data_IF_975787496632
#
_entry.id   IF_975787496632
#
_cell.length_a   1.000
_cell.length_b   1.000
_cell.length_c   1.000
_cell.angle_alpha   90.00
_cell.angle_beta   90.00
_cell.angle_gamma   90.00
#
_symmetry.space_group_name_H-M   'P 1'
#
loop_
_entity.id
_entity.type
_entity.pdbx_description
1 polymer ?
#
# COMPACT_ATOMS: atom_id res chain seq x y z
N UNK A 1 -21.48 12.76 1.75
CA UNK A 1 -20.12 13.24 1.93
C UNK A 1 -18.97 12.99 0.92
N UNK A 2 -20.18 11.59 -0.01
CA UNK A 2 -19.23 11.32 -0.71
C UNK A 2 -18.32 12.28 -1.85
N UNK A 3 -19.21 13.02 -2.64
CA UNK A 3 -19.12 13.88 -3.83
C UNK A 3 -17.61 14.59 -3.25
N UNK A 4 -17.55 15.04 -1.96
CA UNK A 4 -16.31 15.34 -1.64
C UNK A 4 -14.79 15.09 -1.46
N UNK A 5 -14.60 13.73 -1.08
CA UNK A 5 -14.17 12.76 -1.12
C UNK A 5 -13.30 12.23 -2.45
N UNK A 6 -14.46 12.35 -3.36
CA UNK A 6 -14.33 12.32 -5.30
C UNK A 6 -13.76 13.41 -5.64
N UNK A 7 -13.96 14.54 -5.32
CA UNK A 7 -13.40 15.83 -5.95
C UNK A 7 -11.97 15.76 -5.21
N UNK A 8 -11.62 15.30 -4.07
CA UNK A 8 -10.43 15.49 -3.46
C UNK A 8 -9.40 14.58 -3.88
N UNK A 9 -10.00 13.11 -4.05
CA UNK A 9 -9.40 11.81 -4.75
C UNK A 9 -8.95 12.20 -6.39
N UNK A 10 -9.68 13.04 -7.20
CA UNK A 10 -9.27 13.48 -8.68
C UNK A 10 -8.40 14.46 -7.95
N UNK A 11 -8.74 15.98 -7.74
CA UNK A 11 -7.21 16.63 -7.62
C UNK A 11 -6.07 16.14 -7.35
N UNK A 12 -5.93 15.02 -6.51
CA UNK A 12 -5.06 13.96 -5.88
C UNK A 12 -4.33 13.49 -7.11
N UNK A 13 -4.93 13.03 -7.72
CA UNK A 13 -4.51 12.24 -9.10
C UNK A 13 -4.06 13.06 -10.42
N UNK A 14 -4.53 14.21 -10.37
CA UNK A 14 -4.29 15.36 -10.96
C UNK A 14 -2.93 15.70 -10.80
N UNK A 15 -2.96 16.28 -9.08
CA UNK A 15 -1.37 17.03 -8.85
C UNK A 15 -0.80 15.37 -9.27
N UNK A 16 -0.72 14.23 -9.09
CA UNK A 16 0.28 13.07 -9.64
C UNK A 16 0.85 13.45 -10.56
N UNK A 17 -0.31 13.40 -11.60
CA UNK A 17 -0.55 12.96 -13.30
C UNK A 17 0.45 14.28 -13.53
N UNK A 18 0.31 15.59 -13.40
CA UNK A 18 0.57 16.70 -14.02
C UNK A 18 2.33 16.94 -13.65
N UNK A 19 2.20 16.70 -12.15
CA UNK A 19 3.52 16.47 -11.50
C UNK A 19 4.89 15.69 -11.72
N UNK A 20 4.19 14.04 -11.38
CA UNK A 20 5.16 13.07 -11.89
C UNK A 20 5.33 12.61 -12.88
N UNK A 21 4.46 12.74 -13.73
CA UNK A 21 3.86 11.43 -14.59
C UNK A 21 4.49 11.98 -15.94
N UNK A 22 5.34 11.14 -16.83
CA UNK A 22 6.30 11.39 -17.62
C UNK A 22 6.50 10.26 -18.62
N UNK A 23 7.22 10.37 -19.82
CA UNK A 23 7.51 9.30 -20.94
C UNK A 23 8.21 8.72 -20.98
N UNK A 24 8.54 7.64 -20.66
CA UNK A 24 9.93 6.91 -20.78
C UNK A 24 10.80 6.80 -21.77
N UNK A 25 11.84 7.90 -21.55
CA UNK A 25 12.59 8.02 -22.77
C UNK A 25 11.75 8.66 -24.39
N UNK A 26 11.21 8.87 -23.76
CA UNK A 26 10.31 9.90 -25.15
C UNK A 26 9.42 8.58 -25.92
N UNK A 27 9.34 7.21 -25.20
CA UNK A 27 8.45 5.97 -26.08
C UNK A 27 7.40 6.36 -25.82
N UNK A 28 7.30 6.44 -27.26
CA UNK A 28 4.96 6.79 -27.09
C UNK A 28 4.42 5.38 -26.49
N UNK A 29 3.16 5.83 -25.88
CA UNK A 29 2.40 4.82 -25.33
C UNK A 29 2.95 4.33 -23.70
N UNK A 30 4.26 5.19 -23.26
CA UNK A 30 4.41 4.42 -22.00
C UNK A 30 4.40 5.85 -21.21
N UNK A 31 4.45 5.61 -19.69
CA UNK A 31 4.19 6.10 -18.67
C UNK A 31 5.04 5.55 -17.42
N UNK A 32 5.64 6.51 -16.56
CA UNK A 32 6.30 6.49 -15.22
C UNK A 32 5.84 7.44 -14.91
N UNK A 33 5.95 7.35 -13.31
CA UNK A 33 6.46 8.64 -12.51
C UNK A 33 7.35 9.04 -12.15
N UNK A 34 8.25 10.45 -12.28
CA UNK A 34 9.57 10.64 -11.71
C UNK A 34 9.33 10.50 -10.09
N UNK A 35 10.26 10.50 -9.59
CA UNK A 35 10.94 10.22 -8.07
C UNK A 35 10.58 11.56 -7.31
N UNK A 36 10.81 12.49 -8.21
CA UNK A 36 10.43 13.85 -7.78
C UNK A 36 9.76 15.22 -7.88
N UNK A 37 9.35 15.94 -7.49
CA UNK A 37 8.70 16.94 -7.97
C UNK A 37 9.09 18.63 -6.56
N UNK A 38 9.82 19.53 -7.53
CA UNK A 38 10.10 19.73 -9.16
C UNK A 38 11.09 18.56 -9.65
N UNK A 39 11.41 18.23 -10.68
CA UNK A 39 12.02 17.27 -11.01
C UNK A 39 13.68 18.04 -11.67
N UNK A 40 14.42 17.50 -11.13
CA UNK A 40 15.82 17.68 -12.19
C UNK A 40 15.98 16.98 -13.29
N UNK A 41 16.83 17.42 -14.09
CA UNK A 41 17.48 16.84 -15.10
C UNK A 41 17.49 15.08 -15.09
N UNK A 42 18.08 14.82 -14.30
CA UNK A 42 18.56 13.71 -14.19
C UNK A 42 17.31 12.65 -13.58
N UNK A 43 16.20 12.99 -13.04
CA UNK A 43 14.91 12.50 -12.49
C UNK A 43 14.34 12.07 -13.99
N UNK A 44 14.14 13.34 -14.75
CA UNK A 44 13.65 13.48 -15.59
C UNK A 44 13.87 12.08 -16.72
N UNK A 45 15.28 11.57 -16.95
CA UNK A 45 15.95 10.50 -17.61
C UNK A 45 15.67 9.00 -16.89
N UNK A 46 15.07 9.32 -15.79
CA UNK A 46 14.88 8.29 -15.69
C UNK A 46 16.71 7.35 -14.66
N UNK A 47 17.14 8.37 -14.44
CA UNK A 47 18.57 7.81 -13.80
C UNK A 47 18.16 7.04 -12.66
N UNK A 48 17.48 7.79 -12.02
CA UNK A 48 16.80 7.07 -10.66
C UNK A 48 15.51 6.65 -10.48
N UNK A 49 15.03 5.28 -10.42
CA UNK A 49 13.95 4.59 -10.32
C UNK A 49 13.91 3.46 -9.14
N UNK A 50 12.80 4.19 -8.70
CA UNK A 50 12.28 2.94 -7.55
C UNK A 50 11.42 1.92 -8.30
N UNK A 51 11.49 0.84 -8.32
CA UNK A 51 10.31 -0.09 -8.63
C UNK A 51 9.23 -0.47 -8.38
N UNK A 52 9.17 -0.20 -6.74
CA UNK A 52 8.04 -0.75 -6.11
C UNK A 52 6.95 0.92 -5.84
N UNK A 53 7.88 2.34 -5.44
CA UNK A 53 7.08 3.59 -5.86
C UNK A 53 6.29 3.17 -7.10
N UNK A 54 6.68 2.29 -8.21
CA UNK A 54 5.79 2.81 -9.64
C UNK A 54 4.96 1.60 -9.33
N UNK A 55 4.90 0.72 -8.81
CA UNK A 55 3.88 -0.28 -8.33
C UNK A 55 2.43 0.54 -7.26
N UNK A 56 2.58 1.33 -6.13
CA UNK A 56 2.12 1.96 -5.52
C UNK A 56 1.55 3.10 -6.79
N UNK A 57 2.34 3.95 -7.78
CA UNK A 57 1.76 4.52 -8.54
C UNK A 57 0.71 3.68 -9.57
N UNK A 58 0.49 2.67 -9.83
CA UNK A 58 -0.34 2.07 -10.32
C UNK A 58 -1.31 1.59 -10.17
N UNK A 59 -1.14 0.78 -8.45
CA UNK A 59 -2.32 0.87 -7.12
C UNK A 59 -2.87 2.58 -6.91
N UNK A 60 -2.60 3.32 -6.97
CA UNK A 60 -3.39 4.64 -7.17
C UNK A 60 -4.09 4.88 -8.33
N UNK A 61 -3.43 4.56 -9.66
CA UNK A 61 -4.30 4.48 -10.51
C UNK A 61 -5.39 3.56 -10.69
N UNK A 62 -5.59 2.65 -10.18
CA UNK A 62 -6.49 1.11 -10.28
C UNK A 62 -6.97 1.90 -9.12
N UNK A 63 -7.10 2.53 -8.00
CA UNK A 63 -7.81 3.08 -7.07
C UNK A 63 -9.38 3.91 -8.10
N UNK A 64 -8.30 5.10 -8.50
CA UNK A 64 -9.30 5.96 -9.24
C UNK A 64 -9.96 5.28 -10.55
N UNK A 65 -9.46 4.51 -11.10
CA UNK A 65 -10.11 3.39 -11.80
C UNK A 65 -11.45 2.56 -11.32
N UNK A 66 -11.37 2.44 -9.96
CA UNK A 66 -12.86 1.58 -9.52
C UNK A 66 -13.55 2.26 -9.01
N UNK A 67 -13.15 3.69 -8.38
CA UNK A 67 -13.74 4.88 -8.08
C UNK A 67 -14.36 5.16 -9.58
N UNK A 68 -13.59 5.42 -10.29
CA UNK A 68 -14.45 5.66 -11.88
C UNK A 68 -14.00 5.33 -13.21
N UNK A 69 -14.02 4.39 -13.40
CA UNK A 69 -13.59 3.87 -14.86
C UNK A 69 -13.85 4.59 -15.91
N UNK A 70 -12.84 5.08 -16.38
CA UNK A 70 -12.63 5.47 -17.58
C UNK A 70 -11.80 5.46 -18.70
N UNK A 71 -12.03 5.23 -20.00
CA UNK A 71 -10.91 4.94 -21.08
C UNK A 71 -10.00 5.31 -21.01
N UNK A 72 -9.50 6.53 -20.60
CA UNK A 72 -8.60 7.07 -20.27
C UNK A 72 -7.64 6.68 -19.35
N UNK A 73 -8.10 6.63 -18.04
CA UNK A 73 -7.87 5.80 -16.61
C UNK A 73 -7.11 4.03 -17.09
N UNK A 74 -7.59 3.47 -17.62
CA UNK A 74 -7.80 2.13 -18.08
C UNK A 74 -6.51 2.62 -19.31
N UNK A 75 -6.38 3.18 -20.17
CA UNK A 75 -5.34 3.54 -20.89
C UNK A 75 -3.90 3.85 -20.14
N UNK A 76 -4.44 4.65 -19.55
CA UNK A 76 -3.04 5.17 -18.67
C UNK A 76 -2.32 3.95 -17.74
N UNK A 77 -2.98 3.04 -16.57
CA UNK A 77 -2.39 1.87 -16.13
C UNK A 77 -1.92 1.14 -17.71
N UNK A 78 -2.47 1.05 -18.42
CA UNK A 78 -1.47 0.19 -19.45
C UNK A 78 -0.17 0.68 -20.38
N UNK A 79 -0.35 2.45 -20.17
CA UNK A 79 1.07 2.73 -20.67
C UNK A 79 1.71 2.87 -19.52
N UNK A 80 1.78 2.93 -18.29
CA UNK A 80 2.68 2.50 -17.07
C UNK A 80 3.06 1.10 -16.70
N UNK A 81 2.25 0.20 -17.02
CA UNK A 81 2.75 -1.64 -16.77
C UNK A 81 4.10 -1.65 -17.84
N UNK A 82 3.59 -0.77 -19.39
CA UNK A 82 4.37 -0.89 -20.56
C UNK A 82 5.73 -0.31 -20.06
N UNK A 83 5.01 1.09 -19.51
CA UNK A 83 6.71 1.89 -18.95
C UNK A 83 7.46 1.24 -17.94
N UNK A 84 7.00 0.74 -17.42
CA UNK A 84 8.06 -0.16 -15.98
C UNK A 84 8.67 -1.50 -16.97
N UNK A 85 7.82 -2.52 -17.74
CA UNK A 85 8.22 -3.48 -18.64
C UNK A 85 9.63 -2.84 -19.16
N UNK A 86 9.56 -1.88 -19.61
CA UNK A 86 10.54 -1.29 -20.87
C UNK A 86 12.11 -0.80 -19.98
N UNK A 87 11.08 -0.32 -18.93
CA UNK A 87 12.66 -0.26 -17.93
C UNK A 87 13.09 -1.16 -17.44
N UNK A 88 12.59 -2.03 -17.13
CA UNK A 88 13.20 -3.34 -16.65
C UNK A 88 13.64 -4.56 -17.21
N UNK A 89 13.82 -4.09 -18.85
CA UNK A 89 14.49 -4.70 -19.69
C UNK A 89 13.49 -5.98 -20.39
N UNK A 90 12.21 -5.75 -19.88
CA UNK A 90 11.22 -6.62 -20.63
C UNK A 90 10.76 -7.81 -19.63
N UNK A 91 11.37 -8.16 -18.56
CA UNK A 91 11.34 -9.31 -17.03
C UNK A 91 10.90 -8.18 -15.64
N UNK A 92 9.55 -8.28 -15.64
CA UNK A 92 9.45 -7.64 -14.36
C UNK A 92 10.12 -8.63 -13.13
N UNK A 93 10.10 -9.96 -13.31
CA UNK A 93 10.68 -10.59 -12.40
C UNK A 93 12.19 -10.49 -11.84
N UNK A 94 12.87 -10.04 -13.31
CA UNK A 94 13.94 -9.74 -12.80
C UNK A 94 14.42 -8.43 -11.85
N UNK A 95 14.02 -8.31 -10.90
CA UNK A 95 14.14 -7.90 -9.75
C UNK A 95 14.27 -9.23 -8.70
N UNK A 96 15.67 -8.70 -7.73
CA UNK A 96 16.30 -9.56 -6.86
C UNK A 96 15.01 -9.39 -5.20
N UNK A 97 14.94 -8.31 -5.26
CA UNK A 97 13.85 -7.88 -4.06
C UNK A 97 12.75 -8.53 -4.03
N UNK A 98 11.78 -9.33 -3.31
CA UNK A 98 10.69 -9.63 -3.30
C UNK A 98 9.57 -8.87 -2.52
N UNK A 99 9.56 -8.28 -1.73
CA UNK A 99 8.80 -7.06 -1.31
C UNK A 99 8.20 -6.29 -3.10
N UNK A 100 9.69 -6.29 -3.79
CA UNK A 100 9.11 -4.59 -4.66
C UNK A 100 8.51 -5.66 -6.04
N UNK A 101 8.58 -6.93 -5.97
CA UNK A 101 7.62 -8.12 -7.09
C UNK A 101 6.32 -7.89 -6.20
N UNK A 102 6.17 -8.19 -4.68
CA UNK A 102 4.82 -8.89 -4.34
C UNK A 102 4.12 -7.73 -4.31
N UNK A 103 4.79 -6.32 -4.19
CA UNK A 103 3.74 -4.80 -4.38
C UNK A 103 3.52 -4.98 -5.93
N UNK A 104 4.34 -4.91 -6.77
CA UNK A 104 3.56 -5.01 -8.43
C UNK A 104 2.43 -6.30 -8.38
N UNK A 105 3.11 -7.52 -7.86
CA UNK A 105 2.02 -8.32 -8.56
C UNK A 105 0.57 -8.02 -7.93
N UNK A 106 0.51 -7.59 -6.48
CA UNK A 106 -0.78 -6.98 -5.71
C UNK A 106 -1.48 -6.25 -6.87
N UNK A 107 -0.99 -4.85 -7.50
CA UNK A 107 -1.24 -3.61 -7.82
C UNK A 107 -1.56 -4.49 -9.73
N UNK A 108 -1.01 -5.23 -9.72
CA UNK A 108 -1.35 -6.12 -11.29
C UNK A 108 -2.91 -7.25 -11.20
N UNK A 109 -2.64 -7.97 -9.97
CA UNK A 109 -4.11 -8.55 -9.72
C UNK A 109 -5.25 -7.51 -9.39
N UNK A 110 -5.16 -6.72 -9.00
CA UNK A 110 -6.55 -5.47 -8.60
C UNK A 110 -6.77 -5.08 -9.75
N UNK A 111 -5.63 -4.88 -11.00
CA UNK A 111 -5.48 -4.15 -12.40
C UNK A 111 -6.79 -5.34 -12.93
N UNK A 112 -6.72 -6.47 -13.23
CA UNK A 112 -7.34 -8.00 -13.66
C UNK A 112 -8.81 -7.27 -13.33
N UNK A 113 -8.97 -7.03 -11.87
CA UNK A 113 -10.59 -6.73 -11.13
C UNK A 113 -10.85 -5.47 -11.62
N UNK A 114 -10.43 -4.42 -12.51
CA UNK A 114 -10.90 -3.65 -13.22
C UNK A 114 -12.09 -3.66 -14.30
N UNK A 115 -12.78 -3.77 -14.11
CA UNK A 115 -14.36 -3.81 -15.36
C UNK A 115 -13.96 -3.28 -16.26
N UNK A 116 -13.98 -3.99 -17.18
CA UNK A 116 -12.94 -3.33 -19.04
C UNK A 116 -11.63 -3.67 -19.24
N UNK A 117 -10.84 -3.92 -18.25
CA UNK A 117 -9.39 -4.03 -18.51
C UNK A 117 -8.74 -4.61 -19.53
N UNK A 118 -9.27 -6.10 -18.48
CA UNK A 118 -8.41 -7.64 -19.28
C UNK A 118 -7.91 -8.19 -18.63
N UNK A 119 -6.89 -9.38 -19.14
CA UNK A 119 -5.76 -10.16 -18.27
C UNK A 119 -4.43 -9.25 -18.57
N UNK A 120 -3.62 -9.33 -17.60
CA UNK A 120 -2.32 -8.84 -17.09
C UNK A 120 -1.38 -9.86 -17.82
N UNK A 121 -0.78 -9.89 -18.99
CA UNK A 121 0.19 -11.17 -18.92
C UNK A 121 1.35 -11.32 -18.20
N UNK A 122 1.62 -10.46 -17.40
CA UNK A 122 2.83 -11.00 -16.59
C UNK A 122 2.80 -11.18 -15.21
N UNK A 123 1.37 -11.15 -14.84
CA UNK A 123 1.01 -11.19 -13.62
C UNK A 123 1.07 -12.68 -12.58
N UNK A 124 0.39 -13.73 -13.55
CA UNK A 124 1.18 -15.03 -12.98
C UNK A 124 2.25 -15.34 -12.96
N UNK A 125 3.54 -15.07 -13.90
CA UNK A 125 4.56 -15.65 -13.81
C UNK A 125 5.51 -14.58 -12.51
N UNK A 126 4.92 -13.02 -12.42
CA UNK A 126 5.36 -12.47 -11.13
C UNK A 126 4.89 -13.12 -9.81
N UNK A 127 3.98 -13.84 -9.66
CA UNK A 127 3.20 -14.27 -8.54
C UNK A 127 4.08 -15.66 -8.45
N UNK A 128 3.73 -16.72 -9.35
CA UNK A 128 5.03 -17.90 -9.54
C UNK A 128 6.23 -18.18 -9.08
N UNK A 129 7.15 -16.48 -9.59
CA UNK A 129 8.22 -16.06 -9.32
C UNK A 129 8.53 -16.31 -7.79
N UNK A 130 7.70 -15.65 -6.90
CA UNK A 130 7.25 -14.80 -5.78
C UNK A 130 7.01 -16.16 -5.38
N UNK A 131 6.34 -16.79 -5.03
CA UNK A 131 6.19 -18.26 -4.52
C UNK A 131 7.12 -19.40 -4.48
N UNK A 132 7.87 -19.38 -5.65
CA UNK A 132 9.31 -20.28 -6.07
C UNK A 132 10.27 -19.82 -4.96
N UNK A 133 9.99 -18.27 -4.44
CA UNK A 133 10.92 -17.30 -3.24
C UNK A 133 11.02 -18.36 -2.12
N UNK A 134 9.78 -18.75 -1.55
CA UNK A 134 9.27 -19.14 -0.30
C UNK A 134 10.76 -20.43 0.15
N UNK A 135 11.16 -20.15 1.28
CA UNK A 135 12.28 -20.78 1.75
C UNK A 135 11.59 -21.71 2.60
N UNK A 136 12.23 -23.18 1.97
CA UNK A 136 11.60 -24.49 2.46
C UNK A 136 11.98 -24.83 3.68
N UNK A 137 12.96 -24.44 4.42
CA UNK A 137 13.65 -24.66 5.81
C UNK A 137 12.75 -23.64 7.02
N UNK A 138 12.39 -22.47 7.03
CA UNK A 138 11.64 -20.85 7.17
C UNK A 138 10.03 -21.00 6.87
N UNK A 139 9.73 -21.56 5.62
CA UNK A 139 8.60 -21.92 4.89
C UNK A 139 7.68 -20.19 4.78
N UNK A 140 8.76 -19.37 4.57
CA UNK A 140 8.33 -17.75 4.37
C UNK A 140 9.65 -17.27 3.96
N UNK A 141 8.98 -15.90 3.07
CA UNK A 141 9.92 -15.13 1.54
C UNK A 141 11.18 -14.36 2.86
N UNK A 142 12.24 -14.56 2.12
CA UNK A 142 13.26 -13.77 2.63
C UNK A 142 13.07 -12.29 1.63
N UNK A 143 14.11 -11.19 2.18
CA UNK A 143 13.61 -9.82 1.66
C UNK A 143 13.55 -9.57 -0.06
N UNK A 144 15.53 -10.44 -0.08
CA UNK A 144 15.78 -10.64 -1.40
C UNK A 144 16.27 -12.00 -1.80
N UNK A 145 16.47 -12.85 -2.96
CA UNK A 145 17.45 -13.57 -3.48
C UNK A 145 18.60 -13.61 -2.59
N UNK A 146 18.95 -14.94 -1.61
CA UNK A 146 20.19 -14.96 -1.42
C UNK A 146 20.36 -14.36 -0.10
N UNK A 147 19.36 -13.82 0.51
CA UNK A 147 19.32 -13.44 2.02
C UNK A 147 18.39 -14.14 3.11
N UNK A 148 19.32 -14.59 4.35
CA UNK A 148 18.89 -14.38 5.51
C UNK A 148 17.81 -13.29 6.18
N UNK A 149 17.76 -12.67 5.77
CA UNK A 149 16.36 -11.30 6.72
C UNK A 149 15.08 -12.07 5.92
N UNK A 150 13.79 -11.81 7.02
CA UNK A 150 12.58 -12.37 6.74
C UNK A 150 11.41 -11.02 7.09
N UNK A 151 11.23 -10.33 6.37
CA UNK A 151 10.55 -9.49 6.70
C UNK A 151 9.04 -9.06 6.24
N UNK A 152 8.28 -8.44 6.73
CA UNK A 152 7.04 -8.43 7.34
C UNK A 152 6.30 -7.19 5.22
N UNK A 153 7.47 -6.21 5.15
CA UNK A 153 6.95 -5.76 3.95
C UNK A 153 6.76 -6.94 2.84
N UNK A 154 8.03 -7.72 3.09
CA UNK A 154 7.48 -9.21 1.44
C UNK A 154 6.50 -10.26 2.23
N UNK A 155 6.89 -10.69 3.46
CA UNK A 155 5.67 -11.72 3.87
C UNK A 155 4.16 -11.57 3.58
N UNK A 156 3.62 -9.94 4.33
CA UNK A 156 2.09 -9.24 4.31
C UNK A 156 1.45 -9.06 3.24
N UNK A 157 2.87 -8.49 2.05
CA UNK A 157 1.97 -8.18 0.34
C UNK A 157 1.66 -9.51 -0.49
N UNK A 158 2.62 -10.87 0.36
CA UNK A 158 2.49 -11.87 -0.41
C UNK A 158 1.30 -12.88 0.00
N UNK A 159 1.08 -12.85 1.24
CA UNK A 159 0.13 -13.12 1.94
C UNK A 159 -1.52 -12.84 1.43
N UNK A 160 -1.46 -11.60 1.60
CA UNK A 160 -1.99 -10.64 0.64
C UNK A 160 -2.92 -11.77 -0.93
N UNK A 161 -2.12 -11.64 -1.50
CA UNK A 161 -1.99 -12.14 -3.16
C UNK A 161 -2.01 -13.20 -3.05
N UNK A 162 -1.76 -14.03 -2.18
CA UNK A 162 -1.92 -15.36 -2.16
C UNK A 162 -3.65 -16.13 -1.68
N UNK A 163 -3.76 -14.50 -1.07
CA UNK A 163 -5.38 -15.48 -0.51
C UNK A 163 -6.48 -15.12 -1.45
N UNK A 164 -5.80 -13.89 -2.48
CA UNK A 164 -6.82 -13.31 -3.29
C UNK A 164 -6.92 -14.34 -4.17
N UNK A 165 -5.60 -14.79 -4.87
CA UNK A 165 -5.52 -15.98 -5.84
C UNK A 165 -6.05 -17.25 -5.57
N UNK A 166 -6.38 -17.95 -4.34
CA UNK A 166 -6.90 -18.77 -3.68
C UNK A 166 -5.99 -19.58 -3.24
N UNK A 167 -4.70 -19.45 -2.95
CA UNK A 167 -3.45 -20.57 -2.03
C UNK A 167 -3.45 -19.92 -0.54
N UNK A 168 -4.36 -20.33 -0.19
CA UNK A 168 -4.88 -20.03 1.18
C UNK A 168 -3.84 -20.87 1.99
N UNK A 169 -3.56 -21.55 1.90
CA UNK A 169 -2.76 -22.35 2.91
C UNK A 169 -1.34 -21.53 2.78
N UNK A 170 -0.69 -20.84 1.69
CA UNK A 170 0.21 -20.12 1.96
C UNK A 170 -0.28 -19.00 2.40
N UNK A 171 -1.27 -17.87 1.93
CA UNK A 171 -1.27 -16.84 2.79
C UNK A 171 -1.67 -17.07 4.54
N UNK A 172 -2.18 -18.12 5.03
CA UNK A 172 -2.17 -18.40 6.21
C UNK A 172 -0.81 -18.79 6.57
N UNK A 173 -0.08 -19.23 6.41
CA UNK A 173 1.84 -19.84 6.98
C UNK A 173 2.32 -18.52 7.05
N UNK A 174 2.26 -17.65 5.91
CA UNK A 174 2.71 -16.69 5.78
C UNK A 174 2.60 -15.65 6.75
N UNK A 175 1.16 -15.50 7.37
CA UNK A 175 0.46 -14.55 7.92
C UNK A 175 0.71 -14.57 9.53
N UNK A 176 0.73 -16.60 9.77
CA UNK A 176 0.71 -16.90 11.18
C UNK A 176 2.07 -16.65 11.45
N UNK A 177 2.94 -16.94 10.79
CA UNK A 177 4.39 -16.65 10.81
C UNK A 177 4.40 -15.12 11.36
N UNK A 178 4.69 -14.13 10.86
CA UNK A 178 5.01 -13.45 11.31
C UNK A 178 3.99 -12.74 12.66
N UNK A 179 2.78 -13.26 13.13
CA UNK A 179 2.21 -13.06 14.26
C UNK A 179 2.82 -13.88 15.18
N UNK A 180 3.10 -14.54 15.21
CA UNK A 180 3.82 -16.11 15.71
C UNK A 180 5.43 -15.14 16.81
N UNK A 181 6.04 -14.51 15.72
CA UNK A 181 7.59 -14.53 15.54
C UNK A 181 8.06 -12.60 15.86
N UNK A 182 7.12 -11.61 15.31
CA UNK A 182 7.17 -10.28 14.82
C UNK A 182 5.82 -9.41 15.73
N UNK A 183 5.42 -10.00 16.92
CA UNK A 183 4.15 -8.97 17.31
C UNK A 183 5.42 -8.77 18.65
N UNK A 184 5.11 -7.11 19.04
CA UNK A 184 5.67 -6.44 20.01
C UNK A 184 4.45 -6.30 21.49
N UNK A 185 5.12 -6.47 22.68
CA UNK A 185 3.86 -5.60 23.78
C UNK A 185 3.27 -4.90 23.27
N UNK A 186 3.46 -4.02 22.75
CA UNK A 186 2.37 -3.20 22.27
C UNK A 186 1.12 -4.02 21.34
N UNK A 187 1.09 -4.75 20.88
CA UNK A 187 0.68 -5.84 19.61
C UNK A 187 0.25 -4.86 18.48
N UNK A 188 1.92 -4.09 18.34
CA UNK A 188 2.70 -3.73 16.85
C UNK A 188 3.16 -4.83 15.89
N UNK A 189 3.27 -4.97 14.76
CA UNK A 189 4.07 -5.69 14.07
C UNK A 189 5.32 -4.88 13.68
N UNK A 190 6.14 -5.61 14.21
CA UNK A 190 7.83 -5.28 14.04
C UNK A 190 8.04 -5.77 12.51
N UNK A 191 9.08 -5.03 11.90
CA UNK A 191 10.14 -5.32 10.49
C UNK A 191 10.18 -6.77 9.77
N UNK A 192 10.76 -7.38 10.57
CA UNK A 192 11.25 -8.36 10.27
C UNK A 192 12.05 -9.29 11.26
N UNK A 193 12.59 -10.25 10.73
CA UNK A 193 13.90 -11.30 11.47
C UNK A 193 14.71 -11.73 10.58
N UNK A 194 15.67 -11.55 11.26
CA UNK A 194 17.24 -11.61 10.89
C UNK A 194 18.13 -13.31 11.30
N UNK A 195 17.95 -13.72 10.27
CA UNK A 195 19.14 -15.01 11.22
C UNK A 195 20.51 -14.96 10.66
N UNK A 196 21.40 -14.77 12.22
CA UNK A 196 22.57 -14.74 12.73
C UNK A 196 23.09 -15.89 13.17
N UNK A 197 24.43 -16.08 12.79
CA UNK A 197 25.30 -17.34 13.80
C UNK A 197 24.54 -17.50 14.86
N UNK A 198 24.04 -16.12 15.99
CA UNK A 198 24.21 -16.72 17.08
C UNK A 198 22.61 -17.04 16.98
N UNK A 199 21.88 -17.17 16.60
CA UNK A 199 20.24 -17.30 16.56
C UNK A 199 19.32 -16.22 15.72
N UNK A 200 18.18 -16.16 15.69
CA UNK A 200 17.25 -15.31 14.91
C UNK A 200 17.47 -13.81 15.97
N UNK A 201 17.23 -12.66 15.69
CA UNK A 201 17.75 -11.50 15.99
C UNK A 201 16.37 -10.85 15.31
N UNK A 202 15.43 -10.26 15.96
CA UNK A 202 14.42 -9.11 15.57
C UNK A 202 14.40 -8.24 15.03
N UNK A 203 14.34 -7.04 13.94
CA UNK A 203 14.44 -5.89 13.78
C UNK A 203 13.01 -5.23 14.20
N UNK A 204 13.62 -4.59 15.26
CA UNK A 204 12.56 -3.64 16.40
C UNK A 204 11.90 -2.84 15.79
N UNK A 205 12.42 -2.64 14.40
CA UNK A 205 11.66 -0.96 14.05
C UNK A 205 10.31 -1.25 13.36
N UNK A 206 9.42 -0.35 14.19
CA UNK A 206 8.03 -0.45 13.76
C UNK A 206 7.73 0.90 12.78
N UNK A 207 6.74 -0.03 11.50
CA UNK A 207 6.16 0.86 10.43
C UNK A 207 5.31 0.78 10.09
N UNK A 208 4.44 1.75 9.37
CA UNK A 208 2.38 1.91 9.60
C UNK A 208 2.21 0.58 8.35
N UNK A 209 3.09 0.89 7.41
CA UNK A 209 2.73 0.00 6.35
C UNK A 209 2.61 -1.62 6.63
N UNK A 210 3.71 -2.08 7.69
CA UNK A 210 3.29 -3.42 8.23
C UNK A 210 2.22 -3.71 9.31
N UNK A 211 1.67 -2.61 9.92
CA UNK A 211 0.79 -2.98 10.45
C UNK A 211 0.19 -3.01 9.18
N UNK A 212 -0.68 -2.10 8.50
CA UNK A 212 -1.55 -2.22 7.50
C UNK A 212 -1.53 -3.34 6.56
N UNK A 213 -0.08 -4.35 6.04
CA UNK A 213 -0.47 -5.15 5.30
C UNK A 213 -0.66 -6.83 5.83
N UNK A 214 -0.54 -6.53 7.29
CA UNK A 214 -1.37 -7.81 8.06
C UNK A 214 -2.42 -7.44 8.45
N UNK A 215 -2.89 -5.81 8.58
CA UNK A 215 -4.69 -5.81 8.84
C UNK A 215 -5.36 -6.30 7.36
N UNK A 216 -4.26 -6.27 6.61
CA UNK A 216 -4.68 -6.13 5.13
C UNK A 216 -4.88 -8.37 4.52
N UNK A 217 -3.95 -9.13 4.78
CA UNK A 217 -3.65 -10.11 4.84
C UNK A 217 -4.77 -10.55 5.70
N UNK A 218 -4.76 -10.56 6.85
CA UNK A 218 -6.49 -11.35 7.77
C UNK A 218 -7.39 -10.67 7.30
N UNK A 219 -7.83 -9.38 7.00
CA UNK A 219 -9.09 -9.57 6.42
C UNK A 219 -9.64 -10.48 5.35
N UNK A 220 -8.37 -10.42 3.91
CA UNK A 220 -8.42 -11.12 2.94
C UNK A 220 -8.44 -12.82 3.10
N UNK A 221 -7.67 -13.03 4.33
CA UNK A 221 -8.03 -14.18 4.37
C UNK A 221 -9.14 -14.79 5.05
N UNK A 222 -9.42 -14.33 5.89
CA UNK A 222 -10.83 -14.19 7.25
C UNK A 222 -12.35 -14.40 5.70
N UNK A 223 -12.34 -13.40 4.54
CA UNK A 223 -13.00 -13.50 3.58
C UNK A 223 -13.00 -14.79 2.53
N UNK A 224 -11.39 -15.04 2.03
CA UNK A 224 -11.39 -16.85 1.43
C UNK A 224 -11.85 -17.88 2.21
N UNK A 225 -11.95 -17.95 3.37
CA UNK A 225 -11.91 -18.91 4.52
C UNK A 225 -13.86 -18.72 3.97
N UNK A 226 -14.49 -17.72 4.61
CA UNK A 226 -15.95 -17.72 4.37
C UNK A 226 -16.18 -18.30 3.45
N UNK A 227 -16.18 -17.46 1.97
CA UNK A 227 -16.29 -18.04 0.32
C UNK A 227 -15.50 -19.34 0.31
N UNK A 228 -14.86 -20.06 0.81
CA UNK A 228 -15.16 -21.58 0.60
C UNK A 228 -15.71 -21.81 1.11
N UNK A 229 -16.09 -21.98 2.45
CA UNK A 229 -16.77 -22.60 3.40
C UNK A 229 -18.16 -22.05 3.15
N UNK A 230 -18.80 -21.42 2.37
CA UNK A 230 -20.23 -21.11 1.80
C UNK A 230 -20.90 -19.99 3.38
N UNK A 231 -20.01 -19.21 3.76
CA UNK A 231 -20.72 -18.26 5.00
C UNK A 231 -20.71 -17.06 3.88
N UNK A 232 -21.41 -16.50 4.48
CA UNK A 232 -21.75 -15.26 3.60
C UNK A 232 -21.21 -14.22 4.80
N UNK A 233 -20.98 -12.57 4.27
CA UNK A 233 -19.75 -11.88 4.82
C UNK A 233 -20.35 -11.20 6.10
N UNK A 234 -21.41 -11.32 6.11
CA UNK A 234 -22.42 -10.62 7.17
C UNK A 234 -22.69 -11.89 8.32
N UNK A 235 -22.02 -12.93 8.31
CA UNK A 235 -23.39 -13.94 9.31
C UNK A 235 -22.13 -14.04 9.98
N UNK A 236 -23.09 -14.77 11.43
CA UNK A 236 -22.31 -14.78 12.13
C UNK A 236 -21.76 -16.01 12.64
N UNK A 237 -20.49 -16.32 12.01
CA UNK A 237 -19.72 -17.64 11.69
C UNK A 237 -18.15 -17.68 12.48
N UNK A 238 -17.86 -19.03 13.60
CA UNK A 238 -16.56 -19.28 13.67
C UNK A 238 -15.60 -19.06 12.44
N UNK A 239 -15.96 -19.39 11.37
CA UNK A 239 -15.16 -19.56 9.97
C UNK A 239 -14.12 -18.41 9.88
N UNK A 240 -13.01 -18.51 10.24
CA UNK A 240 -11.98 -17.19 10.18
C UNK A 240 -11.60 -16.11 11.23
N UNK A 241 -12.51 -16.41 12.47
CA UNK A 241 -12.69 -15.87 13.26
C UNK A 241 -11.59 -15.85 13.76
N UNK A 242 -9.92 -16.40 13.44
CA UNK A 242 -8.60 -15.98 13.99
C UNK A 242 -8.22 -15.03 13.66
N UNK A 243 -8.32 -14.72 12.06
CA UNK A 243 -7.61 -13.51 11.42
C UNK A 243 -8.80 -12.54 11.54
N UNK A 244 -10.16 -12.40 12.01
CA UNK A 244 -10.96 -11.24 11.98
C UNK A 244 -10.29 -11.28 13.63
N UNK A 245 -10.32 -11.67 14.87
CA UNK A 245 -9.58 -11.27 16.03
C UNK A 245 -8.13 -10.39 15.59
N UNK A 246 -7.41 -10.79 14.82
CA UNK A 246 -5.95 -10.18 14.31
C UNK A 246 -6.36 -8.75 13.91
N UNK A 247 -6.80 -9.01 13.32
CA UNK A 247 -7.14 -7.78 12.32
C UNK A 247 -8.01 -6.58 13.35
N UNK A 248 -8.83 -7.14 14.03
CA UNK A 248 -9.23 -6.20 15.19
C UNK A 248 -8.43 -5.74 16.54
N UNK A 249 -7.68 -6.56 16.81
CA UNK A 249 -6.33 -6.19 17.57
C UNK A 249 -5.80 -5.50 17.30
N UNK A 250 -5.22 -5.40 15.69
CA UNK A 250 -4.49 -4.65 15.33
C UNK A 250 -4.34 -2.80 14.92
N UNK A 251 -5.76 -2.96 14.61
CA UNK A 251 -6.70 -1.82 14.10
C UNK A 251 -6.23 -1.06 15.72
N UNK A 252 -7.14 -1.91 16.52
CA UNK A 252 -6.92 -0.89 18.23
C UNK A 252 -5.66 -0.45 18.10
N UNK A 253 -4.44 -1.42 18.76
CA UNK A 253 -3.19 -1.17 18.71
C UNK A 253 -2.71 0.13 17.48
N UNK A 254 -2.99 0.43 16.53
CA UNK A 254 -2.29 1.72 15.97
C UNK A 254 -3.80 2.65 16.48
N UNK A 255 -4.61 2.49 16.17
CA UNK A 255 -5.20 3.64 16.85
C UNK A 255 -4.60 4.07 18.04
N UNK A 256 -4.47 3.01 19.46
CA UNK A 256 -3.80 3.61 20.45
C UNK A 256 -2.48 4.28 19.81
N UNK A 257 -1.57 3.75 19.31
CA UNK A 257 0.07 4.22 19.70
C UNK A 257 0.67 4.88 18.17
N UNK A 258 -0.37 5.04 17.39
CA UNK A 258 0.21 5.17 15.51
C UNK A 258 -0.95 6.32 15.54
N UNK A 259 -1.73 6.96 16.52
CA UNK A 259 -2.93 7.72 15.74
C UNK A 259 -2.87 8.99 17.25
N UNK A 260 -2.49 10.12 16.84
CA UNK A 260 -3.44 11.32 17.77
C UNK A 260 -4.68 10.78 18.46
N UNK A 261 -4.93 11.87 19.74
CA UNK A 261 -6.34 11.43 20.24
C UNK A 261 -7.56 12.16 19.20
N UNK A 262 -7.17 12.61 18.24
CA UNK A 262 -8.76 12.82 17.54
C UNK A 262 -8.31 11.99 15.85
N UNK A 263 -7.61 10.61 16.13
CA UNK A 263 -7.60 9.55 15.47
C UNK A 263 -7.12 9.80 13.74
N UNK A 264 -5.85 11.31 13.89
CA UNK A 264 -5.17 11.32 12.85
C UNK A 264 -4.00 10.68 13.11
N UNK A 265 -3.69 9.46 11.70
CA UNK A 265 -2.34 8.81 11.79
C UNK A 265 -0.81 9.51 12.13
N UNK A 266 -0.43 9.22 13.39
CA UNK A 266 1.15 10.41 13.85
C UNK A 266 2.12 9.55 13.77
N UNK A 267 3.14 9.34 12.94
CA UNK A 267 3.96 8.18 12.75
C UNK A 267 5.24 9.12 11.83
N UNK A 268 6.12 9.22 12.48
CA UNK A 268 7.38 9.97 12.00
C UNK A 268 8.33 8.85 10.58
N UNK A 269 7.72 8.73 9.33
CA UNK A 269 7.84 7.90 8.13
C UNK A 269 8.93 9.14 7.70
N UNK A 270 8.85 10.75 7.50
CA UNK A 270 9.57 11.49 6.57
C UNK A 270 9.27 11.42 4.82
N UNK A 271 10.76 11.44 3.99
CA UNK A 271 10.17 11.55 2.67
C UNK A 271 10.48 9.97 2.50
N UNK A 272 11.33 9.61 1.34
CA UNK A 272 12.23 8.50 0.69
C UNK A 272 10.58 6.99 0.39
N UNK A 273 11.88 6.11 0.75
CA UNK A 273 10.85 5.07 1.19
C UNK A 273 9.50 5.31 2.19
N UNK A 274 10.03 5.87 2.93
CA UNK A 274 9.02 6.15 4.55
C UNK A 274 7.70 7.04 4.10
N UNK A 275 7.94 7.57 2.81
CA UNK A 275 6.50 8.55 2.70
C UNK A 275 5.75 7.84 2.22
N UNK A 276 5.89 6.49 1.51
CA UNK A 276 4.48 5.54 1.14
C UNK A 276 3.98 4.45 2.34
N UNK A 277 4.98 5.05 3.55
CA UNK A 277 4.60 4.07 4.59
C UNK A 277 3.20 4.18 5.27
N UNK A 278 2.33 5.68 5.70
CA UNK A 278 1.28 5.84 6.01
C UNK A 278 0.09 5.46 5.07
N UNK A 279 0.40 5.83 3.91
CA UNK A 279 -0.24 5.44 2.54
C UNK A 279 -1.18 4.09 2.76
N UNK A 280 0.01 3.15 2.69
CA UNK A 280 -0.16 2.05 2.59
C UNK A 280 -1.18 1.53 4.02
N UNK A 281 -0.95 1.64 4.72
CA UNK A 281 -1.83 1.67 6.20
C UNK A 281 -3.11 1.92 6.15
N UNK A 282 -3.33 3.23 5.36
CA UNK A 282 -4.54 3.99 5.05
C UNK A 282 -5.72 3.02 3.97
N UNK A 283 -4.57 2.45 3.20
CA UNK A 283 -5.28 1.28 2.83
C UNK A 283 -6.19 0.66 3.48
N UNK A 284 -5.19 0.05 3.94
CA UNK A 284 -5.64 -1.45 4.42
C UNK A 284 -6.35 -1.02 5.73
N UNK A 285 -6.10 0.30 6.35
CA UNK A 285 -7.26 0.46 7.49
C UNK A 285 -9.10 0.82 6.07
N UNK A 286 -9.09 1.18 5.52
CA UNK A 286 -10.41 1.49 4.37
C UNK A 286 -10.67 -0.53 3.85
N UNK A 287 -9.48 -1.14 3.57
CA UNK A 287 -10.31 -2.25 3.75
C UNK A 287 -11.34 -3.23 4.55
N UNK A 288 -10.44 -2.89 5.99
CA UNK A 288 -10.98 -3.35 7.03
C UNK A 288 -11.86 -2.45 7.28
N UNK A 289 -12.38 -1.18 7.35
CA UNK A 289 -13.69 -0.56 7.49
C UNK A 289 -14.58 -1.30 6.46
N UNK A 290 -14.37 -1.01 5.46
CA UNK A 290 -15.42 -1.59 4.53
C UNK A 290 -15.38 -3.57 4.23
N UNK A 291 -14.91 -3.95 4.72
CA UNK A 291 -14.66 -5.52 4.26
C UNK A 291 -14.28 -6.51 5.11
N UNK A 292 -14.10 -6.04 6.47
CA UNK A 292 -14.01 -6.84 7.67
C UNK A 292 -15.02 -7.74 8.05
N UNK A 293 -15.32 -8.98 7.88
CA UNK A 293 -16.22 -10.31 7.81
C UNK A 293 -16.70 -10.13 9.14
N UNK A 294 -18.25 -10.66 9.10
CA UNK A 294 -18.77 -10.95 11.05
C UNK A 294 -19.82 -9.59 11.15
N UNK A 295 -20.71 -9.90 11.90
CA UNK A 295 -21.76 -8.59 12.68
C UNK A 295 -21.36 -8.59 14.18
N UNK A 296 -20.54 -9.31 14.76
CA UNK A 296 -20.49 -9.12 16.14
C UNK A 296 -20.08 -7.83 16.82
N UNK A 297 -20.72 -7.28 17.76
CA UNK A 297 -19.99 -5.77 18.31
C UNK A 297 -18.73 -5.35 17.79
N UNK A 298 -17.71 -6.12 18.24
CA UNK A 298 -16.01 -6.03 17.99
C UNK A 298 -16.05 -5.60 16.90
N UNK A 299 -16.50 -6.51 15.74
CA UNK A 299 -16.36 -6.54 14.43
C UNK A 299 -16.80 -4.87 13.61
N UNK A 300 -17.99 -4.66 14.01
CA UNK A 300 -18.41 -3.36 14.11
C UNK A 300 -17.59 -2.23 15.07
N UNK A 301 -17.33 -2.49 15.72
CA UNK A 301 -16.77 -1.58 16.19
C UNK A 301 -15.47 -1.13 16.15
N UNK A 302 -14.67 -1.98 15.14
CA UNK A 302 -13.48 -2.14 14.75
C UNK A 302 -13.60 -1.42 12.95
N UNK A 303 -14.84 -1.85 12.45
CA UNK A 303 -15.17 -0.90 10.90
C UNK A 303 -14.97 0.17 11.34
N UNK A 304 -15.91 1.07 12.16
CA UNK A 304 -16.13 2.17 12.97
C UNK A 304 -14.56 2.95 12.86
N UNK A 305 -13.80 1.95 13.68
CA UNK A 305 -12.64 2.52 14.22
C UNK A 305 -11.41 2.90 13.16
N UNK A 306 -11.55 2.09 12.09
CA UNK A 306 -10.63 2.08 10.94
C UNK A 306 -11.31 3.37 10.21
N UNK A 307 -12.73 2.88 10.00
CA UNK A 307 -12.98 4.00 8.78
C UNK A 307 -12.72 5.98 9.67
N UNK A 308 -12.91 5.89 10.67
CA UNK A 308 -12.43 7.04 11.44
C UNK A 308 -11.01 7.38 11.57
N UNK A 309 -10.00 6.47 11.61
CA UNK A 309 -8.90 6.47 11.44
C UNK A 309 -8.32 7.03 9.91
N UNK A 310 -9.00 6.76 8.95
CA UNK A 310 -9.04 7.24 7.56
C UNK A 310 -9.86 8.43 7.30
N UNK A 311 -10.81 8.28 7.51
CA UNK A 311 -11.16 9.90 7.51
C UNK A 311 -11.05 11.20 8.25
N UNK A 312 -10.40 11.30 9.65
CA UNK A 312 -10.14 12.12 9.97
C UNK A 312 -8.51 12.47 9.56
N UNK A 313 -8.09 11.02 9.08
CA UNK A 313 -6.41 11.51 8.77
C UNK A 313 -6.08 12.40 7.58
N UNK A 314 -7.37 11.99 6.51
CA UNK A 314 -8.10 12.52 5.55
C UNK A 314 -8.10 14.40 5.45
N UNK A 315 -9.03 14.15 6.57
CA UNK A 315 -9.46 15.32 7.00
C UNK A 315 -8.10 16.54 7.14
N UNK A 316 -7.43 15.88 7.87
CA UNK A 316 -5.85 16.47 8.37
C UNK A 316 -5.10 17.01 7.64
N UNK A 317 -4.30 15.87 6.87
CA UNK A 317 -4.19 15.93 5.33
C UNK A 317 -4.06 16.63 4.23
N UNK A 318 -5.36 17.06 3.89
CA UNK A 318 -6.31 18.34 3.38
C UNK A 318 -5.94 19.32 3.89
N UNK A 319 -6.06 19.31 5.22
CA UNK A 319 -6.09 20.93 5.44
C UNK A 319 -4.92 21.69 5.65
N UNK A 320 -4.21 20.45 5.69
CA UNK A 320 -2.85 20.65 6.11
C UNK A 320 -1.55 20.89 4.83
N UNK A 321 -2.45 20.76 3.56
CA UNK A 321 -1.91 20.64 2.41
C UNK A 321 -1.26 21.96 1.83
N UNK A 322 -0.44 22.05 1.12
CA UNK A 322 -0.11 23.23 -0.08
C UNK A 322 -0.54 23.17 -1.28
N UNK A 323 -0.88 24.28 -1.67
CA UNK A 323 -2.07 24.30 -3.03
C UNK A 323 -1.07 25.36 -3.77
N UNK A 324 -0.40 24.60 -5.07
CA UNK A 324 -0.06 24.90 -5.87
C UNK A 324 -0.25 24.70 -7.53
N UNK A 325 -0.92 26.56 -7.99
CA UNK A 325 -1.07 25.81 -9.48
C UNK A 325 -2.59 25.35 -9.34
N UNK A 326 -3.71 25.47 -8.05
CA UNK A 326 -4.31 25.33 -7.53
C UNK A 326 -4.83 23.65 -7.53
N UNK A 327 -3.55 22.77 -7.70
CA UNK A 327 -3.36 21.39 -6.44
C UNK A 327 -2.69 21.13 -5.99
N UNK A 328 -3.37 20.03 -4.76
CA UNK A 328 -2.77 20.08 -3.91
C UNK A 328 -1.50 19.27 -3.72
N UNK A 329 -0.63 19.66 -2.49
CA UNK A 329 0.99 19.04 -2.31
C UNK A 329 0.59 18.67 -1.15
N UNK A 330 0.62 17.37 -0.89
CA UNK A 330 0.44 16.75 0.48
C UNK A 330 1.87 16.87 0.99
N UNK A 331 1.76 16.72 2.82
CA UNK A 331 2.78 16.68 3.59
C UNK A 331 2.97 15.38 4.18
N UNK A 332 4.68 15.21 4.18
CA UNK A 332 4.92 14.13 5.10
C UNK A 332 3.88 13.62 6.20
N UNK A 333 4.69 14.92 7.21
CA UNK A 333 3.64 14.94 8.95
C UNK A 333 2.56 15.61 8.46
N UNK A 334 1.22 14.63 9.02
CA UNK A 334 -0.38 14.33 8.38
C UNK A 334 -0.75 15.55 9.79
N UNK A 335 0.11 16.02 10.35
CA UNK A 335 -0.36 16.91 11.81
C UNK A 335 0.09 18.27 11.31
N UNK A 336 0.60 18.68 10.36
CA UNK A 336 1.82 19.72 10.20
C UNK A 336 1.27 20.36 8.52
N UNK A 337 1.91 21.39 7.97
CA UNK A 337 1.37 22.61 7.59
C UNK A 337 2.75 21.38 6.40
N UNK A 338 2.52 21.14 4.88
CA UNK A 338 2.95 20.46 3.87
C UNK A 338 3.96 21.94 3.48
N UNK A 339 5.40 21.70 3.18
CA UNK A 339 6.92 22.80 3.04
C UNK A 339 6.92 22.66 1.23
N UNK A 340 6.75 23.89 0.84
CA UNK A 340 7.28 23.82 -0.57
C UNK A 340 8.03 23.63 -1.08
N UNK A 341 7.70 22.61 -1.93
CA UNK A 341 8.93 21.89 -2.33
C UNK A 341 9.87 22.79 -3.58
N UNK A 342 11.03 23.47 -2.54
CA UNK A 342 12.27 23.91 -3.86
C UNK A 342 13.34 22.81 -4.54
N UNK A 343 13.34 23.66 -5.35
CA UNK A 343 14.54 22.74 -6.97
C UNK A 343 15.68 23.17 -6.08
N UNK A 344 16.83 22.35 -5.88
CA UNK A 344 17.77 22.38 -5.26
C UNK A 344 17.89 21.79 -3.58
N UNK A 345 18.72 20.48 -3.53
CA UNK A 345 18.73 19.69 -2.48
C UNK A 345 19.06 18.24 -2.62
N UNK A 346 19.91 17.72 -1.63
CA UNK A 346 20.03 16.71 -1.99
C UNK A 346 18.86 15.86 -1.97
N UNK A 347 18.61 14.87 -3.36
CA UNK A 347 17.50 13.77 -3.23
C UNK A 347 17.92 12.36 -3.10
N UNK A 348 17.17 11.83 -1.82
CA UNK A 348 17.51 10.70 -1.01
C UNK A 348 18.28 9.79 -1.43
N UNK A 349 19.44 9.41 -1.28
CA UNK A 349 20.48 8.20 -1.55
C UNK A 349 19.76 6.95 -0.92
N UNK A 350 20.10 6.23 -2.10
CA UNK A 350 19.29 4.61 -1.77
C UNK A 350 20.76 4.46 -1.06
N UNK A 351 20.71 3.37 0.00
CA UNK A 351 21.78 2.60 0.89
C UNK A 351 20.97 1.76 1.39
N UNK A 352 21.90 -0.07 0.69
CA UNK A 352 21.37 -1.15 0.98
C UNK A 352 19.61 -1.39 0.55
N UNK A 353 19.39 -0.54 -0.19
CA UNK A 353 18.18 -1.14 -0.88
C UNK A 353 17.31 -0.17 -0.64
N UNK A 354 17.08 0.34 0.27
CA UNK A 354 16.12 1.58 1.08
C UNK A 354 16.91 3.20 0.53
N UNK A 355 15.75 4.21 -0.01
CA UNK A 355 16.00 4.83 -0.15
C UNK A 355 15.18 6.08 0.73
N UNK A 356 16.52 7.07 1.27
CA UNK A 356 16.38 7.85 1.88
C UNK A 356 15.55 9.13 1.73
N UNK A 357 15.27 10.21 2.81
CA UNK A 357 14.33 11.20 2.27
C UNK A 357 14.87 12.55 1.54
N UNK A 358 14.30 13.16 0.64
CA UNK A 358 14.86 14.31 0.34
C UNK A 358 14.79 15.56 1.12
N UNK A 359 15.61 16.22 1.29
CA UNK A 359 15.99 17.67 1.94
C UNK A 359 14.55 17.91 2.33
N UNK A 360 14.03 17.87 1.31
CA UNK A 360 12.00 18.40 1.85
C UNK A 360 11.19 17.14 1.16
N UNK A 361 10.66 16.56 2.44
CA UNK A 361 10.07 14.77 1.93
C UNK A 361 8.83 15.21 1.03
N UNK A 362 8.22 16.39 1.02
CA UNK A 362 6.76 16.57 -0.03
C UNK A 362 7.39 17.16 -1.36
N UNK A 363 8.68 16.79 -1.85
CA UNK A 363 8.88 15.99 -3.17
C UNK A 363 8.85 15.15 -3.49
N UNK A 364 8.97 14.34 -2.76
CA UNK A 364 9.46 12.79 -3.09
C UNK A 364 7.57 12.14 -3.37
N UNK A 365 7.59 11.17 -4.60
CA UNK A 365 6.77 11.27 -5.08
C UNK A 365 6.13 9.73 -4.07
N UNK A 366 6.75 9.51 -2.89
CA UNK A 366 6.62 8.22 -2.39
C UNK A 366 5.50 9.16 -1.82
N UNK A 367 5.87 10.35 -0.91
CA UNK A 367 4.59 11.17 0.05
C UNK A 367 3.60 11.91 -0.48
N UNK A 368 3.92 11.92 -2.14
CA UNK A 368 2.35 12.35 -3.06
C UNK A 368 1.80 11.31 -3.23
N UNK A 369 1.96 9.77 -3.71
CA UNK A 369 1.39 8.71 -3.40
C UNK A 369 0.74 8.33 -2.71
N UNK A 370 1.19 8.64 -0.68
CA UNK A 370 0.57 8.11 0.14
C UNK A 370 -0.52 9.25 0.06
N UNK A 371 -0.31 10.70 0.23
CA UNK A 371 -1.90 11.61 0.06
C UNK A 371 -2.79 11.39 -0.81
N UNK A 372 -2.42 10.60 -2.62
CA UNK A 372 -3.20 10.41 -2.95
C UNK A 372 -3.87 8.75 -2.19
N UNK A 373 -3.17 8.50 -1.85
CA UNK A 373 -3.85 7.02 -1.81
C UNK A 373 -4.79 7.12 -0.50
N UNK A 374 -4.58 8.11 0.38
CA UNK A 374 -5.30 8.25 1.57
C UNK A 374 -6.41 9.01 1.52
N UNK A 375 -6.65 9.48 0.05
CA UNK A 375 -8.06 10.56 -0.45
C UNK A 375 -8.90 9.39 -1.59
N UNK A 376 -8.63 8.24 -1.89
CA UNK A 376 -8.70 7.68 -2.57
C UNK A 376 -9.70 6.59 -0.95
N UNK A 377 -8.62 5.82 -0.39
CA UNK A 377 -9.43 5.70 0.89
C UNK A 377 -10.46 5.90 1.50
N UNK A 378 -10.43 7.49 1.98
CA UNK A 378 -11.65 8.10 2.56
C UNK A 378 -12.51 8.46 1.51
N UNK A 379 -12.51 8.51 0.25
CA UNK A 379 -13.89 8.15 -0.80
C UNK A 379 -14.15 7.00 -0.89
N UNK A 380 -13.38 5.73 -0.66
CA UNK A 380 -14.08 4.30 -0.16
C UNK A 380 -14.61 4.23 1.10
N UNK A 381 -14.24 4.54 2.35
CA UNK A 381 -15.10 4.57 3.77
C UNK A 381 -16.16 5.64 3.04
N UNK A 382 -16.29 6.48 2.90
CA UNK A 382 -17.33 7.58 2.72
C UNK A 382 -18.38 6.95 1.80
N UNK A 383 -18.09 6.10 0.84
CA UNK A 383 -19.12 5.40 -0.55
C UNK A 383 -19.96 3.98 0.58
N UNK A 384 -19.12 3.79 1.48
CA UNK A 384 -19.66 2.51 1.60
C UNK A 384 -20.39 2.61 3.02
N UNK A 385 -19.87 3.89 3.99
CA UNK A 385 -21.55 4.30 4.71
C UNK A 385 -22.04 5.32 4.33
N UNK A 386 -22.52 6.04 2.74
CA UNK A 386 -23.65 6.37 2.42
C UNK A 386 -24.21 5.42 1.59
N UNK A 387 -24.00 4.06 1.50
CA UNK A 387 -24.37 2.97 1.28
C UNK A 387 -25.40 2.51 2.25
N UNK A 388 -24.61 2.09 3.17
CA UNK A 388 -24.94 1.72 4.37
C UNK A 388 -26.33 2.28 5.20
N UNK A 389 -26.16 3.71 4.46
CA UNK A 389 -27.57 5.11 4.85
C UNK A 389 -28.54 4.72 3.98
N UNK A 390 -28.67 4.27 2.85
CA UNK A 390 -29.51 4.19 1.65
C UNK A 390 -30.15 2.50 2.06
N UNK A 391 -29.87 1.83 2.72
CA UNK A 391 -30.19 0.33 2.94
C UNK A 391 -31.31 0.54 4.64
#
# INVERSE_FOLDING_TARGET
MQERWDHRADLAEQAVAERHAARLWGIPRTNLAVIAWPPTSRDKIFFRWHYWWQAHYIDCQVDAAQRRSTRLRLGQIRRTIRGMRLRNFGRLTANNYYDDKAWLALALERTENLRKYGTVRYRDALEENILDGIDPLTGVLPWRSNETFYNVPTNGPAAILAARTGRLDVARRLTDWVFETLINDDGLVLDGLRMRMHGPEQETAVHPYCQGVMIGACVEIARAMREEAGVGPDEVSPVGVEYITRAQGLVRAVARSMATRDNVIDWRTGGGDGGLFKGILARYLALAAVALPGEDRSTRETRRLAGQLVTASAGSVWMHRLEVDGLPVFPSDWTADAVLPQSGGLVGATIAGAVGSSDIAERDLSVQLSGWMLMEAAAQVAAAEDDARTR
#
